data_IF_703372277525
#
_entry.id   IF_703372277525
#
_cell.length_a   1.000
_cell.length_b   1.000
_cell.length_c   1.000
_cell.angle_alpha   90.00
_cell.angle_beta   90.00
_cell.angle_gamma   90.00
#
_symmetry.space_group_name_H-M   'P 1'
#
loop_
_entity.id
_entity.type
_entity.pdbx_description
1 polymer ?
#
# COMPACT_ATOMS: atom_id res chain seq x y z
N UNK A 1 -10.20 13.47 3.97
CA UNK A 1 -10.70 12.12 4.67
C UNK A 1 -9.66 11.08 3.56
N UNK A 2 -8.09 10.31 4.19
CA UNK A 2 -8.06 9.42 3.52
C UNK A 2 -8.76 8.06 3.11
N UNK A 3 -8.42 7.89 1.84
CA UNK A 3 -9.22 6.47 1.04
C UNK A 3 -8.28 5.22 1.16
N UNK A 4 -8.45 4.49 1.77
CA UNK A 4 -7.58 3.35 1.60
C UNK A 4 -8.67 2.31 0.79
N UNK A 5 -8.42 1.74 0.31
CA UNK A 5 -8.58 0.91 -1.25
C UNK A 5 -7.54 -0.31 -1.26
N UNK A 6 -8.13 -2.07 -1.69
CA UNK A 6 -7.80 -2.74 -1.75
C UNK A 6 -8.58 -3.48 -3.50
N UNK A 7 -7.19 -3.32 -4.12
CA UNK A 7 -7.54 -3.90 -5.42
C UNK A 7 -7.03 -4.94 -6.06
N UNK A 8 -7.53 -6.03 -6.48
CA UNK A 8 -6.78 -7.12 -7.53
C UNK A 8 -6.12 -6.11 -8.60
N UNK A 9 -4.52 -6.51 -8.99
CA UNK A 9 -4.33 -5.86 -10.08
C UNK A 9 -4.49 -7.15 -11.81
N UNK A 10 -5.21 -7.92 -11.55
CA UNK A 10 -5.43 -9.15 -12.65
C UNK A 10 -6.73 -8.36 -13.15
N UNK A 11 -7.95 -7.72 -12.47
CA UNK A 11 -8.93 -7.34 -13.09
C UNK A 11 -9.12 -5.80 -12.58
N UNK A 12 -8.61 -5.23 -11.91
CA UNK A 12 -8.60 -3.92 -11.42
C UNK A 12 -9.89 -3.88 -10.37
N UNK A 13 -10.51 -4.94 -9.88
CA UNK A 13 -11.98 -5.37 -8.71
C UNK A 13 -11.24 -4.85 -7.53
N UNK A 14 -12.25 -4.12 -6.70
CA UNK A 14 -11.60 -3.70 -5.32
C UNK A 14 -12.04 -4.85 -4.56
N UNK A 15 -11.34 -5.01 -3.79
CA UNK A 15 -11.81 -6.35 -2.65
C UNK A 15 -11.29 -5.16 -1.23
N UNK A 16 -11.93 -6.54 -0.07
CA UNK A 16 -11.94 -5.55 1.28
C UNK A 16 -11.32 -6.21 2.32
N UNK A 17 -10.07 -6.40 2.84
CA UNK A 17 -8.96 -6.67 3.74
C UNK A 17 -9.97 -7.21 5.08
N UNK A 18 -10.56 -8.38 4.93
CA UNK A 18 -11.66 -8.89 5.96
C UNK A 18 -10.85 -9.58 7.31
N UNK A 19 -9.95 -9.03 7.76
CA UNK A 19 -9.26 -9.59 9.15
C UNK A 19 -9.29 -8.56 10.08
N UNK A 20 -10.03 -8.93 11.53
CA UNK A 20 -9.85 -8.46 12.65
C UNK A 20 -8.84 -7.51 13.14
N UNK A 21 -7.49 -8.27 12.55
CA UNK A 21 -6.65 -7.26 12.97
C UNK A 21 -5.92 -6.33 11.73
N UNK A 22 -6.39 -6.72 10.46
CA UNK A 22 -6.10 -5.64 9.25
C UNK A 22 -6.97 -4.52 10.10
N UNK A 23 -7.73 -4.33 10.86
CA UNK A 23 -8.48 -3.22 11.36
C UNK A 23 -8.02 -1.99 11.86
N UNK A 24 -7.15 -2.52 12.63
CA UNK A 24 -6.12 -1.67 13.26
C UNK A 24 -5.11 -0.95 12.53
N UNK A 25 -4.43 -1.95 12.04
CA UNK A 25 -3.34 -1.62 11.03
C UNK A 25 -3.77 -0.89 9.78
N UNK A 26 -5.32 -1.11 9.27
CA UNK A 26 -5.82 0.07 8.48
C UNK A 26 -5.84 1.74 9.05
N UNK A 27 -6.45 1.46 10.24
CA UNK A 27 -6.26 2.74 11.04
C UNK A 27 -4.99 3.52 10.78
N UNK A 28 -4.10 2.60 11.52
CA UNK A 28 -2.09 3.18 11.45
C UNK A 28 -1.71 3.78 10.35
N UNK A 29 -2.52 2.85 8.84
CA UNK A 29 -2.55 3.47 7.51
C UNK A 29 -2.51 4.53 7.21
N UNK A 30 -4.26 4.69 7.66
CA UNK A 30 -4.79 5.81 7.11
C UNK A 30 -4.14 7.37 8.06
N UNK A 31 -3.92 7.00 9.10
CA UNK A 31 -3.46 8.27 10.44
C UNK A 31 -1.67 8.29 9.45
N UNK A 32 -1.26 7.05 9.48
CA UNK A 32 0.03 8.27 8.39
C UNK A 32 0.09 8.95 7.27
N UNK A 33 -0.55 8.12 6.35
CA UNK A 33 -1.52 9.15 5.02
C UNK A 33 -2.00 10.67 5.28
N UNK A 34 -2.77 10.41 6.36
CA UNK A 34 -3.38 11.61 6.46
C UNK A 34 -1.93 12.74 7.08
N UNK A 35 -1.03 12.04 8.07
CA UNK A 35 0.10 12.66 8.83
C UNK A 35 0.93 13.24 7.48
N UNK A 36 0.96 12.52 6.33
CA UNK A 36 1.92 12.53 5.17
C UNK A 36 1.15 12.94 3.92
N UNK A 37 0.21 13.71 3.74
CA UNK A 37 -0.24 14.57 3.07
C UNK A 37 -0.97 13.99 1.68
N UNK A 38 -1.55 12.36 2.18
CA UNK A 38 -1.51 11.10 0.46
C UNK A 38 -3.38 11.36 0.66
N UNK A 39 -3.55 11.67 -0.06
CA UNK A 39 -5.51 11.62 0.10
C UNK A 39 -5.47 10.32 -0.54
N UNK A 40 -5.03 9.77 -0.88
CA UNK A 40 -5.56 8.35 -1.21
C UNK A 40 -4.03 7.15 -1.33
N UNK A 41 -4.67 5.62 -0.84
CA UNK A 41 -3.66 4.92 -0.40
C UNK A 41 -4.49 3.19 -1.08
N UNK A 42 -3.69 3.28 -1.93
CA UNK A 42 -4.24 1.62 -2.77
C UNK A 42 -2.99 1.05 -2.77
N UNK A 43 -3.75 -0.61 -2.02
CA UNK A 43 -2.56 -2.05 -2.33
C UNK A 43 -3.35 -2.29 -3.49
N UNK A 44 -2.82 -3.07 -4.63
CA UNK A 44 -2.75 -3.95 -5.48
C UNK A 44 -2.41 -5.12 -5.15
N UNK A 45 -3.28 -6.66 -5.31
CA UNK A 45 -2.69 -7.75 -5.07
C UNK A 45 -2.46 -8.28 -6.53
N UNK A 46 -0.99 -8.51 -6.27
CA UNK A 46 -0.33 -9.21 -7.36
C UNK A 46 -1.35 -10.53 -8.06
N UNK A 47 -1.35 -10.97 -8.98
CA UNK A 47 -2.29 -12.05 -9.59
C UNK A 47 -1.24 -12.88 -9.51
N UNK A 48 -0.07 -13.17 -9.13
CA UNK A 48 0.45 -14.64 -9.22
C UNK A 48 1.01 -15.10 -7.93
N UNK A 49 0.77 -13.82 -6.30
CA UNK A 49 1.14 -13.65 -5.25
C UNK A 49 -0.09 -13.32 -4.80
N UNK A 50 -0.70 -14.10 -3.94
CA UNK A 50 -1.90 -13.29 -2.95
C UNK A 50 -1.59 -12.53 -2.24
N UNK A 51 -0.22 -12.64 -1.63
CA UNK A 51 0.38 -12.36 -0.08
C UNK A 51 0.98 -11.05 -0.48
N UNK A 52 0.94 -10.56 -2.06
CA UNK A 52 2.06 -9.75 -2.23
C UNK A 52 0.61 -8.23 -2.63
N UNK A 53 0.91 -6.99 -1.74
CA UNK A 53 0.77 -5.98 -2.14
C UNK A 53 1.24 -4.79 -2.30
N UNK A 54 1.18 -4.85 -4.14
CA UNK A 54 1.95 -3.28 -4.52
C UNK A 54 1.49 -2.11 -3.94
N UNK A 55 2.29 -1.39 -3.38
CA UNK A 55 2.01 0.18 -2.93
C UNK A 55 1.41 1.36 -4.27
N UNK A 56 0.33 1.97 -3.95
CA UNK A 56 0.39 3.37 -4.58
C UNK A 56 -0.08 4.11 -3.74
N UNK A 57 0.88 5.11 -3.95
CA UNK A 57 0.47 6.17 -2.95
C UNK A 57 0.23 7.62 -3.71
N UNK A 58 -0.78 8.18 -3.37
CA UNK A 58 -1.76 9.04 -4.58
C UNK A 58 -2.01 8.40 -5.63
N UNK A 59 -1.31 9.11 -6.92
CA UNK A 59 -1.08 8.81 -7.88
C UNK A 59 -0.30 8.20 -8.41
N UNK A 60 0.99 8.17 -7.31
CA UNK A 60 1.91 6.86 -7.86
C UNK A 60 1.85 5.57 -7.36
N UNK A 61 1.62 4.75 -8.69
CA UNK A 61 2.33 3.09 -7.91
C UNK A 61 3.45 2.82 -8.00
N UNK A 62 3.76 2.44 -6.78
CA UNK A 62 5.73 2.06 -7.00
C UNK A 62 5.69 0.73 -7.19
N UNK A 63 7.01 0.88 -7.49
CA UNK A 63 7.78 -0.68 -7.08
C UNK A 63 8.12 -1.15 -5.52
N UNK A 64 7.33 -0.84 -5.13
CA UNK A 64 7.16 -1.65 -3.69
C UNK A 64 6.21 -2.10 -3.55
N UNK A 65 6.29 -3.40 -2.56
CA UNK A 65 5.15 -4.38 -2.09
C UNK A 65 5.04 -4.87 -0.55
N UNK A 66 4.28 -4.97 -0.06
CA UNK A 66 3.93 -5.31 1.31
C UNK A 66 3.39 -6.49 1.38
N UNK A 67 3.93 -7.41 2.10
CA UNK A 67 2.91 -8.61 2.84
C UNK A 67 1.91 -8.85 3.19
N UNK A 68 0.95 -9.39 3.16
CA UNK A 68 -0.51 -9.26 3.26
C UNK A 68 -0.50 -9.41 5.35
N UNK A 69 0.54 -10.56 5.30
CA UNK A 69 0.74 -11.41 7.08
C UNK A 69 0.92 -9.83 7.70
N UNK A 70 1.55 -8.20 7.09
CA UNK A 70 1.84 -7.27 7.78
C UNK A 70 0.43 -6.57 8.43
N UNK A 71 -0.74 -6.98 7.59
CA UNK A 71 -2.27 -6.39 8.04
C UNK A 71 -2.59 -7.25 9.09
N UNK A 72 -2.75 -8.90 8.67
CA UNK A 72 -3.24 -10.35 9.15
C UNK A 72 -2.86 -10.35 10.97
N UNK A 73 -1.50 -10.17 10.88
CA UNK A 73 -0.44 -10.35 12.02
C UNK A 73 -0.59 -9.45 13.22
N UNK A 74 -1.36 -8.08 12.73
CA UNK A 74 -1.36 -6.56 13.27
C UNK A 74 0.32 -5.68 14.02
N UNK A 75 0.90 -6.11 13.07
CA UNK A 75 1.96 -5.54 13.16
C UNK A 75 1.93 -3.97 12.99
N UNK A 76 1.41 -2.82 13.65
CA UNK A 76 1.42 -1.95 13.11
C UNK A 76 2.84 -1.26 13.02
N UNK A 77 3.98 -0.96 14.10
CA UNK A 77 4.79 -0.53 13.70
C UNK A 77 5.79 -1.32 12.53
N UNK A 78 5.52 -2.46 12.22
CA UNK A 78 6.18 -2.66 10.76
C UNK A 78 5.60 -2.24 9.64
N UNK A 79 3.72 -2.05 9.64
CA UNK A 79 3.11 -1.50 8.78
C UNK A 79 3.88 0.13 8.12
N UNK A 80 3.72 0.71 9.53
CA UNK A 80 4.44 2.29 9.09
C UNK A 80 6.29 2.79 9.08
N UNK A 81 6.83 1.43 8.96
CA UNK A 81 8.21 1.70 8.57
C UNK A 81 7.84 1.28 7.19
N UNK A 82 7.16 0.14 7.05
CA UNK A 82 7.10 -0.22 4.92
C UNK A 82 6.35 0.87 4.59
N UNK A 83 5.36 1.50 4.68
CA UNK A 83 4.97 2.75 4.21
C UNK A 83 6.23 3.60 4.05
N UNK A 84 6.53 4.45 5.39
CA UNK A 84 8.23 5.12 4.94
C UNK A 84 8.84 5.07 4.09
N UNK A 85 9.31 3.54 3.82
CA UNK A 85 10.12 2.97 3.15
C UNK A 85 9.46 3.04 1.45
N UNK A 86 8.16 2.92 1.27
CA UNK A 86 7.26 3.16 0.35
C UNK A 86 7.19 5.01 -0.15
N UNK A 87 7.07 5.63 0.61
CA UNK A 87 7.24 7.32 0.01
C UNK A 87 8.91 7.48 0.12
N UNK A 88 9.83 6.93 0.73
CA UNK A 88 10.49 7.12 0.37
C UNK A 88 11.23 6.44 -1.31
N UNK A 89 10.65 5.51 -1.55
CA UNK A 89 11.00 4.89 -3.06
C UNK A 89 10.54 5.93 -4.31
N UNK A 90 9.01 6.19 -3.24
CA UNK A 90 7.92 8.08 -3.84
C UNK A 90 9.06 8.76 -4.70
N UNK A 91 9.83 9.15 -3.53
CA UNK A 91 10.32 10.23 -3.29
C UNK A 91 11.80 10.06 -4.75
N UNK A 92 12.21 9.16 -4.75
CA UNK A 92 13.48 8.60 -5.28
C UNK A 92 12.83 8.46 -7.08
N UNK A 93 12.09 7.64 -6.94
CA UNK A 93 10.72 7.05 -8.45
C UNK A 93 10.37 8.74 -8.66
N UNK A 94 9.96 9.93 -8.09
CA UNK A 94 9.73 11.10 -8.56
C UNK A 94 10.80 11.67 -9.06
N UNK A 95 11.79 11.60 -8.21
CA UNK A 95 13.48 12.01 -8.57
C UNK A 95 13.75 11.31 -10.22
N UNK A 96 13.26 10.73 -10.84
CA UNK A 96 13.60 9.76 -11.62
C UNK A 96 13.59 7.93 -11.57
N UNK A 97 12.89 7.63 -12.07
CA UNK A 97 12.70 6.63 -13.11
C UNK A 97 11.94 5.68 -13.21
N UNK A 98 11.75 6.41 -15.02
CA UNK A 98 10.23 6.05 -16.08
C UNK A 98 10.79 4.83 -16.59
N UNK A 99 10.81 3.48 -15.69
CA UNK A 99 11.09 2.64 -16.89
C UNK A 99 10.57 1.67 -15.66
N UNK A 100 8.84 1.30 -16.08
CA UNK A 100 8.49 -0.15 -15.73
C UNK A 100 7.23 -0.20 -17.11
N UNK A 101 7.72 0.00 -18.46
CA UNK A 101 7.38 -0.63 -19.51
C UNK A 101 8.22 -1.62 -20.25
N UNK A 102 8.19 -2.91 -19.79
CA UNK A 102 8.34 -3.96 -20.91
C UNK A 102 7.67 -5.17 -20.33
#
# INVERSE_FOLDING_TARGET
>A
MVEIKFRNEKDGGEFQMTHPRAARVLADVRAWADRNGFEHVTFWRDPEDDHKLWVQLGEDRLNYWIHDSTFTEGKHETVEMQLDYARGAQRRSAAGYDKFDK
#
